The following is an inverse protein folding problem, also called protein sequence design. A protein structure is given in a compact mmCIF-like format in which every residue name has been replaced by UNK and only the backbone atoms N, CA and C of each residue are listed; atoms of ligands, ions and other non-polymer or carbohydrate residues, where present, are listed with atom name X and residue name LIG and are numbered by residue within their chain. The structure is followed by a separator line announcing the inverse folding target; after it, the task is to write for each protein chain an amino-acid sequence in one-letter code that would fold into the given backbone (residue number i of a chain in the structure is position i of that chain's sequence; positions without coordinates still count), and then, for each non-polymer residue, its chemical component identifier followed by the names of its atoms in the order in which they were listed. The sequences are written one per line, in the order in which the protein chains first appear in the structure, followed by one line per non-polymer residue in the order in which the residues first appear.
data_IF_534296216721
#
_entry.id   IF_534296216721
#
_cell.length_a   1.000
_cell.length_b   1.000
_cell.length_c   1.000
_cell.angle_alpha   90.00
_cell.angle_beta   90.00
_cell.angle_gamma   90.00
#
_symmetry.space_group_name_H-M   'P 1'
#
loop_
_entity.id
_entity.type
_entity.pdbx_description
1 polymer ?
#
# COMPACT_ATOMS: atom_id res chain seq x y z
N UNK A 1 -14.63 -12.76 -17.75
CA UNK A 1 -14.12 -12.24 -16.24
C UNK A 1 -12.72 -12.95 -15.71
N UNK A 2 -11.51 -11.93 -15.71
CA UNK A 2 -10.62 -12.48 -14.64
C UNK A 2 -10.80 -12.32 -13.19
N UNK A 3 -10.96 -13.63 -12.70
CA UNK A 3 -11.34 -13.30 -10.78
C UNK A 3 -10.72 -12.28 -10.38
N UNK A 4 -11.09 -11.54 -9.80
CA UNK A 4 -10.90 -10.33 -8.55
C UNK A 4 -10.19 -11.46 -7.54
N UNK A 5 -9.20 -11.94 -7.46
CA UNK A 5 -8.91 -13.02 -5.68
C UNK A 5 -8.72 -11.92 -4.95
N UNK A 6 -9.38 -11.36 -4.10
CA UNK A 6 -9.35 -10.66 -3.18
C UNK A 6 -8.12 -10.84 -1.70
N UNK A 7 -8.04 -12.15 -2.11
CA UNK A 7 -7.06 -12.88 -1.02
C UNK A 7 -5.46 -13.10 -1.52
N UNK A 8 -5.48 -12.92 -2.73
CA UNK A 8 -3.63 -13.66 -3.13
C UNK A 8 -3.23 -11.79 -3.26
N UNK A 9 -2.39 -11.95 -2.44
CA UNK A 9 -1.30 -10.62 -2.41
C UNK A 9 -0.81 -10.37 -3.92
N UNK A 10 -1.10 -9.14 -4.86
CA UNK A 10 -0.51 -8.82 -5.58
C UNK A 10 0.69 -7.83 -5.28
N UNK A 11 1.86 -8.00 -6.12
CA UNK A 11 2.93 -7.56 -6.21
C UNK A 11 2.74 -5.27 -6.71
N UNK A 12 2.84 -5.07 -5.99
CA UNK A 12 3.01 -3.55 -6.25
C UNK A 12 4.21 -2.83 -5.80
N UNK A 13 4.42 -1.59 -6.21
CA UNK A 13 5.67 -1.18 -6.45
C UNK A 13 5.25 0.72 -5.71
N UNK A 14 6.04 1.12 -4.83
CA UNK A 14 6.21 2.44 -4.05
C UNK A 14 6.35 3.27 -5.37
N UNK A 15 5.22 4.00 -5.91
CA UNK A 15 5.81 5.24 -6.92
C UNK A 15 5.97 6.45 -6.33
N UNK A 16 5.48 6.73 -5.66
CA UNK A 16 5.44 8.06 -4.51
C UNK A 16 5.54 8.26 -3.43
N UNK A 17 6.53 8.77 -2.60
CA UNK A 17 6.34 8.84 -1.19
C UNK A 17 6.02 10.37 -0.62
N UNK A 18 5.25 10.79 0.06
CA UNK A 18 4.91 12.14 0.53
C UNK A 18 5.39 12.11 2.09
N UNK A 19 6.44 13.04 2.38
CA UNK A 19 6.65 12.91 4.10
C UNK A 19 5.68 14.20 4.46
N UNK A 20 4.75 14.08 5.42
CA UNK A 20 3.62 14.80 5.47
C UNK A 20 4.23 15.36 7.22
N UNK A 21 4.68 14.52 7.87
CA UNK A 21 5.30 14.49 9.28
C UNK A 21 6.28 13.95 9.53
N UNK A 22 7.05 14.39 10.56
CA UNK A 22 8.37 13.34 11.17
C UNK A 22 8.03 11.71 11.32
N UNK A 23 6.83 11.51 11.56
CA UNK A 23 5.98 10.25 12.02
C UNK A 23 5.21 10.04 11.17
N UNK A 24 4.46 10.45 9.44
CA UNK A 24 3.79 9.78 9.11
C UNK A 24 4.24 10.10 7.31
N UNK A 25 4.09 9.08 6.79
CA UNK A 25 4.11 9.17 5.41
C UNK A 25 3.15 8.85 4.43
N UNK A 26 2.99 9.44 3.37
CA UNK A 26 2.03 9.27 2.41
C UNK A 26 2.46 8.01 1.70
N UNK A 27 2.05 7.40 1.29
CA UNK A 27 2.36 6.17 0.21
C UNK A 27 2.18 6.01 -1.03
N UNK A 28 2.41 6.44 -2.32
CA UNK A 28 1.13 5.89 -3.80
C UNK A 28 1.77 4.24 -3.85
N UNK A 29 0.25 3.72 -4.28
CA UNK A 29 1.16 2.01 -4.21
C UNK A 29 0.28 1.80 -5.77
N UNK A 30 1.64 1.13 -6.59
CA UNK A 30 0.89 1.09 -8.52
C UNK A 30 1.12 -0.53 -8.57
N UNK A 31 0.30 -1.68 -9.15
CA UNK A 31 0.88 -2.62 -9.86
C UNK A 31 1.14 -2.62 -11.30
N UNK A 32 2.19 -3.59 -11.39
CA UNK A 32 2.72 -3.32 -12.88
C UNK A 32 0.99 -3.35 -14.24
N UNK A 33 0.42 -3.42 -13.86
CA UNK A 33 -1.26 -3.58 -14.72
C UNK A 33 -1.51 -2.12 -14.15
N UNK A 34 -1.31 -1.03 -13.26
CA UNK A 34 -2.07 0.35 -12.96
C UNK A 34 -2.47 0.33 -11.93
N UNK A 35 -3.70 0.49 -11.31
CA UNK A 35 -4.31 0.81 -10.28
C UNK A 35 -4.36 -1.31 -9.40
N UNK A 36 -4.38 -1.77 -8.10
CA UNK A 36 -4.61 -2.55 -7.88
C UNK A 36 -5.93 -3.32 -8.05
N UNK A 37 -6.64 -2.21 -7.18
CA UNK A 37 -8.08 -2.47 -7.15
C UNK A 37 -8.95 -1.22 -7.11
N UNK A 38 -10.14 -1.31 -7.02
CA UNK A 38 -11.17 -0.33 -6.94
C UNK A 38 -11.85 -0.44 -5.34
N UNK A 39 -11.16 0.20 -4.64
CA UNK A 39 -11.77 0.30 -3.31
C UNK A 39 -13.29 1.46 -3.45
N UNK A 40 -14.00 0.26 -2.61
CA UNK A 40 -15.26 1.16 -1.52
C UNK A 40 -15.38 1.86 -0.82
N UNK A 41 -15.62 3.32 -0.45
CA UNK A 41 -15.48 3.76 1.26
C UNK A 41 -15.96 2.41 1.93
N UNK A 42 -15.40 3.22 3.04
CA UNK A 42 -15.25 1.63 4.14
C UNK A 42 -14.15 0.88 4.22
N UNK A 43 -13.95 0.27 3.27
CA UNK A 43 -12.84 -0.65 2.60
C UNK A 43 -11.34 -0.53 2.96
N UNK A 44 -10.71 -1.80 3.37
CA UNK A 44 -8.94 -1.35 3.74
C UNK A 44 -8.38 -2.47 3.38
N UNK A 45 -7.25 -1.98 2.96
CA UNK A 45 -6.34 -2.77 2.38
C UNK A 45 -5.28 -3.39 3.56
N UNK A 46 -4.54 -4.66 3.15
CA UNK A 46 -3.34 -5.09 3.63
C UNK A 46 -2.22 -5.12 2.45
N UNK A 47 -1.16 -3.91 3.41
CA UNK A 47 -0.33 -4.23 2.91
C UNK A 47 1.07 -5.02 3.83
N UNK A 48 1.83 -5.65 2.82
CA UNK A 48 2.99 -6.77 2.97
C UNK A 48 4.62 -5.85 2.73
N UNK A 49 5.32 -5.90 3.63
CA UNK A 49 6.76 -6.06 3.28
C UNK A 49 7.28 -6.74 3.66
N UNK A 50 8.12 -7.65 3.05
CA UNK A 50 9.30 -8.38 2.80
C UNK A 50 10.42 -8.60 3.96
N UNK A 51 11.07 -8.62 4.72
CA UNK A 51 10.59 -10.00 5.76
C UNK A 51 9.71 -9.50 6.79
N UNK A 52 9.83 -8.13 6.76
CA UNK A 52 9.03 -7.17 8.29
C UNK A 52 7.34 -7.72 8.44
N UNK A 53 6.49 -8.23 7.34
CA UNK A 53 5.67 -8.87 7.81
C UNK A 53 3.92 -7.76 6.69
N UNK A 54 2.85 -8.08 7.30
CA UNK A 54 1.70 -7.59 6.55
C UNK A 54 0.65 -7.09 8.00
N UNK A 55 0.39 -5.61 7.49
CA UNK A 55 -0.11 -5.24 8.13
C UNK A 55 -1.97 -4.37 7.19
N UNK A 56 -3.01 -4.02 8.06
CA UNK A 56 -4.15 -3.52 7.35
C UNK A 56 -4.16 -1.88 7.60
N UNK A 57 -4.16 -1.42 6.30
CA UNK A 57 -4.45 0.18 6.34
C UNK A 57 -5.36 0.71 5.75
N UNK A 58 -5.87 1.94 6.19
CA UNK A 58 -7.02 2.71 5.28
C UNK A 58 -6.72 2.97 4.04
N UNK A 59 -6.66 2.72 3.06
CA UNK A 59 -7.19 4.07 1.68
C UNK A 59 -7.42 5.06 2.03
N UNK A 60 -6.60 6.20 2.21
CA UNK A 60 -6.68 7.49 2.57
C UNK A 60 -7.56 7.88 0.76
N UNK A 61 -6.84 7.75 0.04
CA UNK A 61 -7.62 7.91 -1.15
C UNK A 61 -7.35 6.92 -2.26
N UNK A 62 -7.54 7.34 -3.19
CA UNK A 62 -7.22 6.62 -4.62
C UNK A 62 -7.29 7.29 -6.25
N UNK A 63 -6.37 7.20 -6.76
CA UNK A 63 -6.69 7.74 -8.30
C UNK A 63 -6.43 6.92 -9.42
N UNK A 64 -5.89 7.32 -10.83
CA UNK A 64 -6.76 6.54 -11.88
C UNK A 64 -5.28 5.34 -11.72
N UNK A 65 -4.61 5.40 -11.23
CA UNK A 65 -3.20 4.12 -11.33
C UNK A 65 -2.46 3.91 -10.05
N UNK A 66 -3.25 4.41 -8.88
CA UNK A 66 -2.38 3.97 -7.67
C UNK A 66 -3.68 4.10 -6.46
N UNK A 67 -3.06 3.47 -5.57
CA UNK A 67 -3.72 3.38 -4.01
C UNK A 67 -3.46 4.33 -3.50
N UNK A 68 -3.73 5.17 -2.13
CA UNK A 68 -2.90 6.25 -1.58
C UNK A 68 -3.01 5.76 -0.10
N UNK A 69 -1.79 5.68 0.79
CA UNK A 69 -1.95 4.95 2.04
C UNK A 69 -0.90 6.14 2.98
N UNK A 70 -1.85 6.99 3.89
CA UNK A 70 -0.88 7.58 4.95
C UNK A 70 -0.65 6.85 6.18
N UNK A 71 0.46 6.60 6.49
CA UNK A 71 1.09 5.35 7.21
C UNK A 71 1.52 5.86 8.85
N UNK A 72 1.15 6.04 9.99
CA UNK A 72 2.09 6.54 10.67
C UNK A 72 3.23 5.36 11.06
N UNK A 73 4.49 5.87 11.84
CA UNK A 73 5.68 5.15 12.11
C UNK A 73 5.24 4.90 13.72
N UNK A 74 4.82 3.55 14.17
CA UNK A 74 4.64 3.19 15.27
C UNK A 74 5.06 1.64 15.68
N UNK A 75 5.64 1.30 14.84
CA UNK A 75 6.07 -0.30 14.97
C UNK A 75 6.58 -0.97 14.09
N UNK A 76 7.20 -2.09 14.10
CA UNK A 76 8.27 -2.82 13.33
C UNK A 76 8.22 -3.48 11.77
N UNK A 77 6.64 -3.15 11.59
CA UNK A 77 6.32 -3.49 10.16
C UNK A 77 6.23 -2.25 9.38
N UNK A 78 5.66 -1.03 10.13
CA UNK A 78 5.33 0.33 9.48
C UNK A 78 7.03 1.41 9.77
N UNK A 79 7.81 0.95 10.74
CA UNK A 79 9.31 1.30 10.99
C UNK A 79 10.01 1.09 9.41
N UNK A 80 9.63 -0.64 9.05
CA UNK A 80 10.34 -0.94 7.82
C UNK A 80 9.74 -0.16 6.52
N UNK A 81 8.36 0.14 6.59
CA UNK A 81 7.80 0.66 5.37
C UNK A 81 8.48 2.21 5.28
N UNK A 82 8.39 2.85 6.22
CA UNK A 82 9.25 3.95 6.47
C UNK A 82 10.70 3.98 5.85
N UNK A 83 11.34 3.14 5.98
CA UNK A 83 12.69 3.30 5.55
C UNK A 83 12.43 2.56 3.69
N UNK A 84 11.60 2.14 3.32
CA UNK A 84 11.72 2.05 1.95
C UNK A 84 11.30 3.12 0.83
N UNK A 85 12.24 3.14 -0.41
CA UNK A 85 12.18 4.31 -0.91
C UNK A 85 11.59 3.92 -2.50
N UNK A 86 11.16 5.59 -2.95
CA UNK A 86 10.54 4.92 -4.10
C UNK A 86 10.87 3.61 -5.23
N UNK A 87 10.47 2.94 -5.37
CA UNK A 87 10.83 1.52 -6.61
C UNK A 87 10.38 0.71 -5.75
N UNK A 88 10.82 0.54 -4.46
CA UNK A 88 10.71 -0.43 -3.48
C UNK A 88 9.23 -1.86 -4.19
N UNK A 89 9.43 -3.18 -3.72
CA UNK A 89 7.91 -3.76 -4.07
C UNK A 89 7.88 -4.02 -2.57
N UNK A 90 6.14 -3.86 -2.62
CA UNK A 90 5.23 -4.73 -1.93
C UNK A 90 4.09 -5.06 -1.73
N UNK A 91 3.72 -5.99 -0.97
CA UNK A 91 2.99 -7.03 -1.37
C UNK A 91 1.29 -6.14 -1.31
N UNK A 92 0.30 -6.15 -2.03
CA UNK A 92 -1.15 -5.36 -1.55
C UNK A 92 -2.01 -6.44 -1.75
N UNK A 93 -3.10 -6.56 -0.78
CA UNK A 93 -4.40 -8.02 -0.52
C UNK A 93 -5.68 -7.21 -0.02
N UNK A 94 -6.66 -7.16 -1.03
CA UNK A 94 -7.77 -6.05 -0.48
C UNK A 94 -8.96 -6.48 -1.41
N UNK A 95 -10.19 -5.96 -0.77
CA UNK A 95 -10.55 -4.78 -1.31
C UNK A 95 -10.98 -3.74 -0.35
#
# INVERSE_FOLDING_TARGET
MPSEQPLLPEMATITKIIEETPDVKTFHVSTANGKPFTPKPGQLAMLSVVPSGEAMFSITWQGDDYLEFSIKRVGVMTDALHELEVGASVGVRGP
#
